data_IF_757269327084
#
_entry.id   IF_757269327084
#
_cell.length_a   1.000
_cell.length_b   1.000
_cell.length_c   1.000
_cell.angle_alpha   90.00
_cell.angle_beta   90.00
_cell.angle_gamma   90.00
#
_symmetry.space_group_name_H-M   'P 1'
#
loop_
_entity.id
_entity.type
_entity.pdbx_description
1 polymer ?
#
# COMPACT_ATOMS: atom_id res chain seq x y z
N UNK A 1 11.95 -3.85 -6.56
CA UNK A 1 10.74 -3.37 -6.35
C UNK A 1 9.83 -3.94 -5.39
N UNK A 2 9.89 -2.40 -4.32
CA UNK A 2 9.00 -2.74 -2.59
C UNK A 2 7.56 -2.52 -3.08
N UNK A 3 6.48 -3.37 -3.16
CA UNK A 3 4.82 -3.48 -2.98
C UNK A 3 4.62 -2.98 -1.48
N UNK A 4 3.97 -1.78 -1.73
CA UNK A 4 3.62 -1.09 -0.67
C UNK A 4 2.23 -1.21 -0.38
N UNK A 5 1.68 -1.49 0.62
CA UNK A 5 0.06 -1.58 0.82
C UNK A 5 0.07 -0.27 2.20
N UNK A 6 -1.34 0.29 1.69
CA UNK A 6 -2.02 1.38 2.75
C UNK A 6 -3.45 1.04 2.99
N UNK A 7 -3.59 0.93 3.69
CA UNK A 7 -5.60 1.13 4.24
C UNK A 7 -6.01 2.25 4.28
N UNK A 8 -6.68 2.54 3.29
CA UNK A 8 -7.43 4.30 2.89
C UNK A 8 -7.62 4.58 4.11
N UNK A 9 -8.37 3.92 5.11
CA UNK A 9 -9.36 4.55 6.01
C UNK A 9 -8.61 4.83 7.72
N UNK A 10 -7.26 4.12 7.67
CA UNK A 10 -6.46 4.40 8.91
C UNK A 10 -4.91 4.36 8.64
N UNK A 11 -4.78 4.63 7.72
CA UNK A 11 -3.25 4.87 6.45
C UNK A 11 -2.33 4.20 7.16
N UNK A 12 -2.85 2.85 7.81
CA UNK A 12 -2.25 1.64 8.38
C UNK A 12 -1.33 0.70 7.21
N UNK A 13 0.01 0.48 7.48
CA UNK A 13 0.83 -0.31 6.39
C UNK A 13 0.86 -2.05 7.25
N UNK A 14 0.38 -1.84 8.09
CA UNK A 14 0.03 -2.85 8.76
C UNK A 14 -0.96 -4.02 7.71
N UNK A 15 -0.77 -5.23 7.61
CA UNK A 15 -2.10 -6.49 7.15
C UNK A 15 -1.97 -7.55 7.12
N UNK A 16 -2.29 -8.29 7.17
CA UNK A 16 -2.83 -10.19 7.08
C UNK A 16 -3.44 -10.04 5.86
N UNK A 17 -2.58 -11.59 5.33
CA UNK A 17 -3.51 -11.76 4.12
C UNK A 17 -4.43 -13.30 4.82
N UNK A 18 -5.25 -13.64 4.25
CA UNK A 18 -6.29 -15.00 4.66
C UNK A 18 -6.95 -15.11 3.07
N UNK A 19 -6.73 -16.63 3.19
CA UNK A 19 -7.94 -17.13 2.10
C UNK A 19 -9.42 -16.86 1.76
N UNK A 20 -10.07 -16.80 3.03
CA UNK A 20 -11.16 -16.60 2.93
C UNK A 20 -11.48 -14.77 2.71
N UNK A 21 -10.76 -14.28 2.60
CA UNK A 21 -10.87 -12.87 2.20
C UNK A 21 -10.36 -12.41 0.73
N UNK A 22 -10.17 -13.57 0.15
CA UNK A 22 -9.72 -13.32 -1.59
C UNK A 22 -10.98 -13.31 -2.34
N UNK A 23 -11.14 -12.05 -3.23
CA UNK A 23 -12.22 -11.76 -3.70
C UNK A 23 -11.56 -11.11 -4.99
N UNK A 24 -12.48 -10.93 -6.18
CA UNK A 24 -12.10 -10.50 -7.36
C UNK A 24 -11.41 -9.08 -6.81
N UNK A 25 -11.85 -8.31 -5.94
CA UNK A 25 -11.60 -6.56 -5.60
C UNK A 25 -10.68 -6.37 -4.78
N UNK A 26 -9.96 -8.41 -4.42
CA UNK A 26 -8.95 -8.11 -3.45
C UNK A 26 -8.35 -9.20 -3.16
N UNK A 27 -7.73 -9.60 -4.69
CA UNK A 27 -7.38 -11.05 -5.20
C UNK A 27 -6.42 -11.65 -4.40
N UNK A 28 -5.36 -10.55 -3.42
CA UNK A 28 -4.48 -10.96 -2.61
C UNK A 28 -4.84 -11.40 -1.46
N UNK A 29 -6.14 -10.94 -0.89
CA UNK A 29 -6.98 -11.61 0.22
C UNK A 29 -5.88 -10.40 1.47
N UNK A 30 -5.70 -9.29 1.87
CA UNK A 30 -5.22 -8.31 2.21
C UNK A 30 -6.15 -7.45 3.01
N UNK A 31 -6.00 -7.38 4.27
CA UNK A 31 -6.77 -6.59 5.06
C UNK A 31 -5.87 -5.93 6.21
N UNK A 32 -6.41 -5.08 6.56
CA UNK A 32 -5.77 -4.21 7.61
C UNK A 32 -5.76 -4.32 8.83
N UNK A 33 -4.94 -4.71 9.74
CA UNK A 33 -4.83 -5.35 10.69
C UNK A 33 -5.66 -4.63 12.18
N UNK A 34 -5.65 -3.29 11.81
CA UNK A 34 -6.52 -2.28 12.70
C UNK A 34 -7.58 -2.60 11.98
N UNK A 35 -8.22 -1.89 11.05
CA UNK A 35 -9.74 -1.76 10.56
C UNK A 35 -10.29 -2.60 9.79
N UNK A 36 -9.64 -3.82 9.69
CA UNK A 36 -9.76 -5.16 8.98
C UNK A 36 -10.52 -4.68 7.27
N UNK A 37 -10.30 -3.01 7.11
CA UNK A 37 -10.75 -2.91 5.79
C UNK A 37 -9.51 -3.68 4.36
N UNK A 38 -9.65 -3.43 3.25
CA UNK A 38 -8.85 -4.32 2.81
C UNK A 38 -8.13 -2.82 2.21
N UNK A 39 -7.20 -3.44 2.17
CA UNK A 39 -6.13 -2.74 1.35
C UNK A 39 -5.64 -2.30 0.20
N UNK A 40 -5.22 -1.17 -0.38
CA UNK A 40 -5.03 -0.73 -1.41
C UNK A 40 -3.70 -1.06 -1.92
N UNK A 41 -3.26 -1.01 -2.88
CA UNK A 41 -1.48 -1.35 -3.29
C UNK A 41 -1.23 0.32 -4.08
N UNK A 42 -0.37 0.46 -3.32
CA UNK A 42 0.18 1.88 -3.73
C UNK A 42 1.56 1.79 -4.46
N UNK A 43 1.74 1.95 -5.64
CA UNK A 43 2.76 1.79 -6.46
C UNK A 43 3.28 3.40 -6.03
N UNK A 44 4.64 3.16 -5.32
CA UNK A 44 5.62 3.81 -5.57
C UNK A 44 5.57 4.66 -6.75
N UNK A 45 5.12 5.16 -7.51
CA UNK A 45 5.69 6.13 -8.36
C UNK A 45 6.92 6.88 -7.95
N UNK A 46 7.90 6.71 -8.40
CA UNK A 46 9.51 7.33 -8.14
C UNK A 46 9.07 9.02 -8.65
N UNK A 47 8.75 9.76 -8.13
CA UNK A 47 8.85 11.10 -8.32
C UNK A 47 10.24 11.48 -8.28
N UNK A 48 11.01 11.48 -8.92
CA UNK A 48 12.27 12.06 -9.48
C UNK A 48 11.77 13.10 -9.08
N UNK A 49 12.23 13.78 -8.36
CA UNK A 49 12.38 15.21 -7.81
C UNK A 49 14.12 15.05 -8.26
N UNK A 50 14.14 15.75 -9.23
CA UNK A 50 15.80 15.76 -9.66
C UNK A 50 16.14 17.10 -8.41
N UNK A 51 16.95 17.10 -7.84
CA UNK A 51 17.55 17.71 -6.83
C UNK A 51 18.43 18.41 -7.96
N UNK A 52 17.86 19.55 -8.21
CA UNK A 52 18.54 20.57 -8.57
C UNK A 52 18.00 22.06 -8.03
N UNK A 53 19.36 22.34 -7.01
CA UNK A 53 19.06 23.64 -7.07
C UNK A 53 20.03 23.45 -5.22
N UNK A 54 21.36 23.25 -5.36
CA UNK A 54 22.47 23.57 -4.04
C UNK A 54 23.83 22.96 -4.60
N UNK A 55 24.01 24.13 -5.40
CA UNK A 55 25.92 23.84 -5.94
C UNK A 55 25.97 24.89 -7.06
N UNK A 56 26.07 25.88 -6.37
CA UNK A 56 27.21 27.27 -7.01
C UNK A 56 26.52 28.33 -5.76
#
# INVERSE_FOLDING_TARGET
>A
MKITFKCPHCNGSQFRTSHFDVTRANPHGAKCIFCKSVVVQVKAARIAIQSQLRAF
#
